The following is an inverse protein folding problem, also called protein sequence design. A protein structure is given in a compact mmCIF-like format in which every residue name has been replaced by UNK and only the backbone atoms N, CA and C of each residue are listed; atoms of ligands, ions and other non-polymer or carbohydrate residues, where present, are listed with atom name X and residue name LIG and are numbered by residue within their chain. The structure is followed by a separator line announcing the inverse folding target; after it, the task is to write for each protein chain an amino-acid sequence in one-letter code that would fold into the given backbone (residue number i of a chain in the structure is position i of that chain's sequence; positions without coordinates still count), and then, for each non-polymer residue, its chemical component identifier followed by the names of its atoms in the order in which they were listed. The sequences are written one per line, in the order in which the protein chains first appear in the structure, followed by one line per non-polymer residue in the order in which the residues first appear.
data_IF_376805772163
#
_entry.id   IF_376805772163
#
_cell.length_a   1.000
_cell.length_b   1.000
_cell.length_c   1.000
_cell.angle_alpha   90.00
_cell.angle_beta   90.00
_cell.angle_gamma   90.00
#
_symmetry.space_group_name_H-M   'P 1'
#
loop_
_entity.id
_entity.type
_entity.pdbx_description
1 polymer ?
#
# COMPACT_ATOMS: atom_id res chain seq x y z
N UNK A 1 8.99 15.06 0.36
CA UNK A 1 10.24 14.66 -0.07
C UNK A 1 9.90 13.58 -0.86
N UNK A 2 10.06 13.42 -2.29
CA UNK A 2 9.73 12.03 -2.90
C UNK A 2 10.17 10.89 -2.79
N UNK A 3 10.30 9.25 -2.64
CA UNK A 3 10.78 8.49 -2.18
C UNK A 3 11.86 7.98 -3.71
N UNK A 4 11.94 8.69 -4.52
CA UNK A 4 12.80 9.04 -5.49
C UNK A 4 14.00 9.85 -5.12
N UNK A 5 14.06 11.20 -4.54
CA UNK A 5 14.86 11.72 -3.79
C UNK A 5 15.74 11.05 -3.04
N UNK A 6 15.23 10.45 -1.99
CA UNK A 6 16.01 9.84 -0.91
C UNK A 6 16.69 8.61 -1.59
N UNK A 7 16.39 8.18 -2.68
CA UNK A 7 17.08 6.95 -3.24
C UNK A 7 18.24 7.52 -4.06
N UNK A 8 17.87 8.65 -4.54
CA UNK A 8 18.90 9.37 -5.54
C UNK A 8 19.57 9.67 -4.38
N UNK A 9 19.71 10.35 -3.18
CA UNK A 9 20.56 10.56 -2.89
C UNK A 9 21.45 9.63 -1.62
N UNK A 10 20.66 8.44 -1.42
CA UNK A 10 21.34 7.16 -0.43
C UNK A 10 22.16 6.85 -1.93
N UNK A 11 22.18 6.71 -2.94
CA UNK A 11 23.05 6.33 -3.82
C UNK A 11 23.76 7.59 -4.63
N UNK A 12 23.71 8.86 -4.38
CA UNK A 12 24.97 10.08 -4.46
C UNK A 12 25.89 9.57 -3.47
N UNK A 13 25.40 9.78 -2.21
CA UNK A 13 26.87 9.34 -1.32
C UNK A 13 27.44 8.34 -1.29
N UNK A 14 26.40 7.13 -1.62
CA UNK A 14 27.69 5.88 -1.55
C UNK A 14 28.33 5.63 -3.12
N UNK A 15 27.70 6.45 -3.44
CA UNK A 15 29.09 6.65 -5.07
C UNK A 15 29.93 7.10 -4.28
N UNK A 16 29.92 8.42 -3.94
CA UNK A 16 30.72 9.59 -3.68
C UNK A 16 31.76 9.08 -2.78
N UNK A 17 31.12 7.77 -1.68
CA UNK A 17 32.12 7.66 -0.93
C UNK A 17 33.02 6.41 -1.32
N UNK A 18 32.34 5.77 -2.23
CA UNK A 18 33.06 3.98 -3.31
C UNK A 18 33.75 5.16 -4.29
N UNK A 19 33.72 6.14 -4.47
CA UNK A 19 34.64 7.09 -5.57
C UNK A 19 36.09 7.37 -4.80
N UNK A 20 35.89 8.07 -3.44
CA UNK A 20 37.00 8.47 -2.97
C UNK A 20 37.38 7.39 -2.08
N UNK A 21 37.17 6.14 -1.86
CA UNK A 21 37.63 4.81 -1.05
C UNK A 21 38.55 4.27 -2.29
N UNK A 22 38.24 4.65 -3.34
CA UNK A 22 38.68 3.81 -4.78
C UNK A 22 40.34 4.37 -5.08
N UNK A 23 40.34 5.85 -5.14
CA UNK A 23 41.46 6.40 -5.50
C UNK A 23 42.35 6.78 -4.04
N UNK A 24 42.18 6.60 -2.97
CA UNK A 24 42.99 6.40 -1.74
C UNK A 24 43.43 5.41 -0.96
N UNK A 25 42.90 4.53 -1.62
CA UNK A 25 43.56 2.97 -0.35
C UNK A 25 44.16 2.05 -1.11
N UNK A 26 44.84 1.12 -0.63
CA UNK A 26 45.35 0.13 -1.14
C UNK A 26 44.22 -1.32 -1.56
N UNK A 27 44.87 -2.14 -2.44
CA UNK A 27 43.70 -3.00 -2.76
C UNK A 27 42.75 -4.05 -1.83
N UNK A 28 43.46 -4.51 -0.65
CA UNK A 28 42.62 -5.29 0.76
C UNK A 28 42.05 -4.93 1.40
N UNK A 29 41.91 -3.05 1.45
CA UNK A 29 40.93 -2.19 2.32
C UNK A 29 40.05 -1.93 1.52
N UNK A 30 40.17 -2.06 0.26
CA UNK A 30 39.04 -1.11 -0.95
C UNK A 30 37.70 -2.55 -0.72
N UNK A 31 38.05 -3.07 -0.76
CA UNK A 31 36.84 -4.15 -0.97
C UNK A 31 35.98 -4.48 0.84
N UNK A 32 36.91 -4.46 1.75
CA UNK A 32 36.29 -4.18 2.89
C UNK A 32 35.59 -2.83 3.18
N UNK A 33 36.25 -1.47 2.71
CA UNK A 33 35.49 -0.10 2.90
C UNK A 33 33.98 -0.13 1.88
N UNK A 34 34.38 -0.70 0.69
CA UNK A 34 33.53 -0.90 -0.21
C UNK A 34 31.93 -1.62 0.69
N UNK A 35 32.09 -3.04 1.09
CA UNK A 35 31.13 -3.51 1.50
C UNK A 35 31.17 -2.81 2.88
N UNK A 36 31.33 -1.99 4.04
CA UNK A 36 31.17 -1.48 4.81
C UNK A 36 30.08 -0.01 4.44
N UNK A 37 30.38 0.75 3.11
CA UNK A 37 29.74 1.61 2.07
C UNK A 37 28.78 1.20 1.93
N UNK A 38 28.53 -0.09 1.28
CA UNK A 38 26.94 -0.27 0.70
C UNK A 38 26.01 -0.71 1.93
N UNK A 39 26.76 -1.72 2.84
CA UNK A 39 26.01 -1.73 4.18
C UNK A 39 25.37 -0.69 4.92
N UNK A 40 26.08 0.65 4.87
CA UNK A 40 25.54 2.02 5.06
C UNK A 40 24.35 2.22 4.77
N UNK A 41 24.65 2.54 3.48
CA UNK A 41 24.05 2.84 2.40
C UNK A 41 22.05 2.09 2.71
N UNK A 42 22.49 0.82 2.59
CA UNK A 42 21.26 -0.14 2.50
C UNK A 42 20.35 0.12 3.88
N UNK A 43 21.24 0.35 5.01
CA UNK A 43 20.23 0.57 6.35
C UNK A 43 20.12 1.89 6.04
N UNK A 44 20.21 2.85 5.95
CA UNK A 44 20.28 4.35 5.55
C UNK A 44 18.65 4.14 4.55
N UNK A 45 18.96 3.81 3.53
CA UNK A 45 17.67 3.28 2.46
C UNK A 45 16.35 2.43 3.26
N UNK A 46 16.61 1.39 4.20
CA UNK A 46 15.80 0.83 5.38
C UNK A 46 15.32 1.72 5.81
N UNK A 47 16.29 2.78 6.54
CA UNK A 47 15.50 3.52 7.50
C UNK A 47 14.73 4.69 7.05
N UNK A 48 15.00 5.24 5.75
CA UNK A 48 14.11 6.17 5.01
C UNK A 48 12.86 5.50 4.55
N UNK A 49 13.29 4.17 3.98
CA UNK A 49 11.85 3.68 3.77
C UNK A 49 11.03 3.42 4.57
N UNK A 50 11.46 2.79 5.98
CA UNK A 50 10.22 3.03 6.98
C UNK A 50 9.50 4.15 7.49
N UNK A 51 10.86 5.20 8.08
CA UNK A 51 9.91 6.63 7.77
C UNK A 51 9.54 7.38 6.87
N UNK A 52 9.28 7.03 5.56
CA UNK A 52 8.57 7.66 4.52
C UNK A 52 7.05 6.89 4.74
N UNK A 53 7.28 5.01 4.74
CA UNK A 53 5.88 4.47 5.05
C UNK A 53 5.25 4.83 6.38
N UNK A 54 5.46 5.61 7.55
CA UNK A 54 4.70 5.78 8.23
C UNK A 54 4.36 7.56 7.97
N UNK A 55 4.68 8.03 7.05
CA UNK A 55 3.40 9.46 6.20
C UNK A 55 3.56 9.42 5.23
N UNK A 56 2.70 8.10 4.87
CA UNK A 56 1.68 7.85 3.63
C UNK A 56 0.64 8.04 3.66
N UNK A 57 -0.42 8.91 2.93
CA UNK A 57 -1.43 9.64 3.30
C UNK A 57 -2.44 7.96 2.70
N UNK A 58 -2.83 7.45 3.22
CA UNK A 58 -3.84 6.34 2.53
C UNK A 58 -4.13 6.78 1.58
N UNK A 59 -4.04 5.34 0.23
CA UNK A 59 -4.75 5.50 -1.04
C UNK A 59 -6.01 5.73 -1.11
N UNK A 60 -6.63 5.81 -2.12
CA UNK A 60 -7.98 6.59 -2.09
C UNK A 60 -8.92 4.80 -2.11
N UNK A 61 -8.69 4.10 -2.23
CA UNK A 61 -9.07 2.40 -1.80
C UNK A 61 -8.72 2.35 -0.43
N UNK A 62 -7.83 2.83 -0.09
CA UNK A 62 -7.62 3.04 1.25
C UNK A 62 -8.39 3.84 2.44
N UNK A 63 -8.60 4.76 1.84
CA UNK A 63 -9.71 5.74 2.30
C UNK A 63 -10.82 5.31 2.77
N UNK A 64 -11.79 4.76 1.15
CA UNK A 64 -12.61 4.22 1.16
C UNK A 64 -13.17 3.25 2.36
N UNK A 65 -11.67 2.31 2.57
CA UNK A 65 -11.86 1.20 3.21
C UNK A 65 -12.08 1.51 4.89
N UNK A 66 -11.29 2.53 5.13
CA UNK A 66 -11.55 3.31 6.48
C UNK A 66 -12.65 3.53 6.91
N UNK A 67 -13.61 4.50 5.95
CA UNK A 67 -14.88 5.18 6.03
C UNK A 67 -15.47 3.75 6.17
N UNK A 68 -15.50 2.49 5.47
CA UNK A 68 -16.15 1.59 5.24
C UNK A 68 -16.72 0.57 6.86
N UNK A 69 -14.78 1.02 7.67
CA UNK A 69 -14.41 0.31 8.87
C UNK A 69 -15.08 1.10 9.62
N UNK A 70 -15.29 2.75 9.92
CA UNK A 70 -15.71 3.23 10.64
C UNK A 70 -17.40 2.98 11.03
N UNK A 71 -17.81 2.22 9.94
CA UNK A 71 -19.04 2.41 9.66
C UNK A 71 -20.13 3.47 9.53
N UNK A 72 -21.33 2.56 8.71
CA UNK A 72 -22.19 3.78 7.82
C UNK A 72 -22.59 5.57 8.57
N UNK A 73 -22.77 5.12 10.07
CA UNK A 73 -23.48 5.74 10.69
C UNK A 73 -22.08 7.11 11.38
N UNK A 74 -21.23 6.28 11.46
CA UNK A 74 -20.23 7.18 12.23
C UNK A 74 -19.29 7.87 11.22
N UNK A 75 -18.92 6.89 10.13
CA UNK A 75 -19.03 7.63 8.52
C UNK A 75 -20.01 9.07 8.14
N UNK A 76 -21.39 8.83 7.91
CA UNK A 76 -22.10 10.04 8.14
C UNK A 76 -21.98 11.17 9.33
N UNK A 77 -21.95 10.91 10.10
CA UNK A 77 -21.37 12.12 11.02
C UNK A 77 -20.22 12.98 11.41
N UNK A 78 -19.42 12.04 10.06
CA UNK A 78 -17.84 12.78 10.29
C UNK A 78 -17.77 13.61 8.87
N UNK A 79 -18.89 12.86 7.60
CA UNK A 79 -19.09 14.22 6.82
C UNK A 79 -20.02 15.16 6.85
N UNK A 80 -20.95 14.76 7.95
CA UNK A 80 -21.82 16.22 8.09
C UNK A 80 -20.85 16.96 9.16
N UNK A 81 -20.02 16.64 10.37
CA UNK A 81 -19.08 17.57 10.59
C UNK A 81 -18.26 18.68 9.84
N UNK A 82 -18.01 18.28 8.25
CA UNK A 82 -17.27 18.95 7.45
C UNK A 82 -18.03 20.05 6.82
N UNK A 83 -19.83 19.75 7.22
CA UNK A 83 -20.69 20.99 6.49
C UNK A 83 -20.56 22.24 7.57
N UNK A 84 -20.70 23.58 7.42
CA UNK A 84 -21.20 24.60 8.22
C UNK A 84 -22.24 24.39 8.92
N UNK A 85 -23.27 24.56 9.69
CA UNK A 85 -24.56 23.92 10.29
C UNK A 85 -26.02 24.60 9.36
N UNK A 86 -25.38 25.71 8.92
CA UNK A 86 -26.29 26.57 7.55
C UNK A 86 -26.39 26.05 6.38
N UNK A 87 -25.90 24.67 6.44
CA UNK A 87 -26.18 23.78 4.99
C UNK A 87 -26.85 22.74 5.19
N UNK A 88 -26.53 22.60 6.58
CA UNK A 88 -27.07 21.00 7.15
C UNK A 88 -29.07 21.03 6.98
N UNK A 89 -29.86 20.48 6.51
CA UNK A 89 -31.18 20.60 6.66
C UNK A 89 -32.11 19.29 7.52
N UNK A 90 -31.51 18.15 6.92
CA UNK A 90 -32.20 17.10 7.83
C UNK A 90 -30.51 15.92 8.07
N UNK A 91 -30.90 15.11 8.68
CA UNK A 91 -30.23 14.43 8.89
C UNK A 91 -30.32 13.09 9.19
N UNK A 92 -30.22 11.54 8.53
CA UNK A 92 -30.51 10.63 9.19
C UNK A 92 -29.10 9.31 9.09
N UNK A 93 -29.40 8.12 9.68
CA UNK A 93 -28.57 7.20 10.42
C UNK A 93 -27.05 6.89 9.01
N UNK A 94 -27.98 7.25 7.49
CA UNK A 94 -27.19 6.56 6.70
C UNK A 94 -26.99 8.07 5.30
N UNK A 95 -27.56 8.90 5.71
CA UNK A 95 -27.55 10.06 4.61
C UNK A 95 -27.99 11.66 5.58
N UNK A 96 -27.62 12.59 4.69
CA UNK A 96 -27.86 14.13 5.41
C UNK A 96 -28.50 14.76 3.75
N UNK A 97 -29.14 15.96 3.90
CA UNK A 97 -29.09 17.39 2.91
C UNK A 97 -28.07 17.84 3.49
N UNK A 98 -27.24 18.60 2.38
CA UNK A 98 -27.02 19.63 1.49
C UNK A 98 -27.83 20.92 0.98
N UNK A 99 -27.81 21.96 1.77
CA UNK A 99 -28.26 22.55 0.85
C UNK A 99 -26.98 23.69 0.44
N UNK A 100 -27.24 23.81 -1.03
CA UNK A 100 -25.98 24.81 -1.53
C UNK A 100 -27.37 25.53 -2.59
N UNK A 101 -27.79 26.39 -1.50
CA UNK A 101 -28.23 28.02 -2.15
C UNK A 101 -30.01 27.24 -2.28
N UNK A 102 -30.30 27.16 -3.25
CA UNK A 102 -32.31 26.66 -3.68
C UNK A 102 -32.17 25.00 -3.49
N UNK A 103 -30.69 24.69 -4.24
CA UNK A 103 -30.33 22.97 -4.82
C UNK A 103 -30.70 22.40 -3.39
N UNK A 104 -31.20 21.40 -3.13
CA UNK A 104 -31.43 19.98 -2.07
C UNK A 104 -30.63 19.23 -2.73
N UNK A 105 -29.56 18.94 -1.92
CA UNK A 105 -28.28 17.26 -2.54
C UNK A 105 -28.66 16.52 -1.38
N UNK A 106 -29.10 15.46 -1.68
CA UNK A 106 -29.01 14.52 -0.45
C UNK A 106 -28.06 13.70 -0.93
N UNK A 107 -27.19 13.38 0.46
CA UNK A 107 -25.68 13.14 0.37
C UNK A 107 -25.66 11.75 0.93
N UNK A 108 -25.85 10.52 0.16
CA UNK A 108 -26.16 9.16 0.61
C UNK A 108 -24.77 8.36 0.64
N UNK A 109 -24.46 7.80 1.89
CA UNK A 109 -23.68 6.94 2.45
C UNK A 109 -23.51 5.85 2.29
N UNK A 110 -23.29 5.19 1.10
CA UNK A 110 -23.22 3.44 0.70
C UNK A 110 -21.72 3.06 1.18
N UNK A 111 -20.80 3.52 1.89
CA UNK A 111 -19.67 3.10 1.97
C UNK A 111 -19.85 1.71 2.74
N UNK A 112 -19.43 0.84 2.13
CA UNK A 112 -18.90 -0.50 3.04
C UNK A 112 -18.77 -1.17 2.26
N UNK A 113 -18.12 -2.35 3.17
CA UNK A 113 -16.97 -3.44 2.62
C UNK A 113 -17.18 -4.08 1.31
N UNK A 114 -18.47 -4.25 1.24
CA UNK A 114 -19.08 -4.68 -0.32
C UNK A 114 -19.28 -3.55 -1.12
N UNK A 115 -19.84 -4.20 -2.42
CA UNK A 115 -19.91 -3.00 -3.80
C UNK A 115 -21.75 -2.58 -3.57
N UNK A 116 -21.95 -1.54 -3.43
CA UNK A 116 -23.23 -0.65 -3.19
C UNK A 116 -24.42 -1.70 -4.32
N UNK A 117 -25.22 -1.98 -4.23
CA UNK A 117 -26.39 -2.50 -5.01
C UNK A 117 -27.69 -2.11 -5.55
N UNK A 118 -28.31 -2.51 -6.34
CA UNK A 118 -29.36 -2.09 -7.17
C UNK A 118 -30.27 -1.51 -5.92
N UNK A 119 -30.85 -2.49 -5.12
CA UNK A 119 -31.03 -2.20 -3.90
C UNK A 119 -30.52 -0.84 -3.10
N UNK A 120 -29.79 -0.56 -2.64
CA UNK A 120 -29.29 0.44 -2.29
C UNK A 120 -29.38 1.93 -3.20
N UNK A 121 -29.07 1.74 -4.36
CA UNK A 121 -29.43 2.81 -5.25
C UNK A 121 -31.02 2.79 -5.14
N UNK A 122 -32.13 2.28 -4.93
CA UNK A 122 -33.16 2.05 -5.05
C UNK A 122 -33.85 2.77 -3.56
N UNK A 123 -32.45 1.98 -2.55
CA UNK A 123 -32.77 3.24 -0.93
C UNK A 123 -32.93 4.35 -1.03
N UNK A 124 -31.82 4.38 -1.54
CA UNK A 124 -31.38 6.14 -2.02
C UNK A 124 -32.27 7.10 -2.74
N UNK A 125 -32.72 6.50 -3.77
CA UNK A 125 -34.02 6.96 -4.96
C UNK A 125 -35.47 7.45 -3.53
N UNK A 126 -36.04 6.44 -2.93
CA UNK A 126 -36.80 6.39 -2.10
C UNK A 126 -36.72 7.69 -0.97
N UNK A 127 -35.71 7.42 -0.52
CA UNK A 127 -35.11 8.49 0.62
C UNK A 127 -34.78 9.99 -0.06
N UNK A 128 -34.57 9.82 -1.53
CA UNK A 128 -34.53 11.67 -1.90
C UNK A 128 -35.95 11.54 -2.26
N UNK A 129 -36.88 11.42 -2.49
CA UNK A 129 -38.61 11.16 -2.46
C UNK A 129 -39.03 11.71 -1.71
N UNK A 130 -38.78 11.02 -0.04
CA UNK A 130 -39.38 11.39 0.90
C UNK A 130 -38.84 13.04 1.36
N UNK A 131 -37.49 13.16 1.64
CA UNK A 131 -36.53 14.21 1.54
C UNK A 131 -36.93 15.58 0.54
N UNK A 132 -37.50 15.10 -0.61
CA UNK A 132 -38.02 16.10 -1.52
C UNK A 132 -36.58 16.98 -2.16
N UNK A 133 -35.35 16.10 -2.50
CA UNK A 133 -33.82 16.44 -2.79
C UNK A 133 -34.35 16.56 -4.30
N UNK A 134 -33.28 17.04 -4.96
CA UNK A 134 -33.32 17.49 -6.77
C UNK A 134 -32.12 16.75 -7.13
N UNK A 135 -30.94 16.33 -6.02
CA UNK A 135 -29.62 15.67 -6.40
C UNK A 135 -29.78 14.63 -5.63
N UNK A 136 -28.96 13.20 -6.25
CA UNK A 136 -28.58 12.16 -4.92
C UNK A 136 -26.96 12.17 -5.38
N UNK A 137 -26.41 12.84 -4.35
CA UNK A 137 -24.82 12.41 -3.85
C UNK A 137 -24.44 11.26 -4.10
N UNK A 138 -24.40 9.85 -4.25
CA UNK A 138 -23.77 8.44 -4.05
C UNK A 138 -22.36 8.50 -3.60
N UNK A 139 -22.51 7.70 -2.60
CA UNK A 139 -20.76 7.05 -2.28
C UNK A 139 -20.85 6.47 -2.12
N UNK A 140 -20.22 5.34 -2.63
CA UNK A 140 -19.40 4.01 -2.46
C UNK A 140 -18.32 3.59 -2.84
N UNK A 141 -17.91 2.70 -2.61
CA UNK A 141 -16.63 2.07 -2.43
C UNK A 141 -16.36 1.46 -3.87
N UNK A 142 -17.32 0.41 -4.30
CA UNK A 142 -17.78 0.06 -5.67
C UNK A 142 -19.26 -0.07 -6.30
N UNK A 143 -19.46 -0.10 -7.55
CA UNK A 143 -20.73 0.42 -7.57
C UNK A 143 -20.31 -0.40 -9.04
N UNK A 144 -21.27 -1.58 -9.29
CA UNK A 144 -21.57 -2.81 -10.16
C UNK A 144 -22.73 -1.90 -11.20
N UNK A 145 -22.13 -2.25 -12.87
CA UNK A 145 -23.02 -1.48 -13.73
C UNK A 145 -23.76 -1.74 -13.85
N UNK A 146 -25.19 -2.71 -13.26
CA UNK A 146 -26.17 -2.88 -13.21
C UNK A 146 -26.78 -1.67 -12.31
N UNK A 147 -26.07 -1.43 -11.24
CA UNK A 147 -26.80 -0.22 -10.59
C UNK A 147 -26.73 1.20 -10.77
N UNK A 148 -25.39 0.92 -11.49
CA UNK A 148 -25.35 2.90 -12.51
C UNK A 148 -26.78 2.73 -13.44
N UNK A 149 -27.06 1.38 -14.19
CA UNK A 149 -28.08 1.71 -15.53
C UNK A 149 -29.32 1.64 -14.77
N UNK A 150 -29.43 1.12 -13.50
CA UNK A 150 -30.64 1.42 -12.66
C UNK A 150 -30.98 2.99 -12.31
N UNK A 151 -29.76 3.55 -11.71
CA UNK A 151 -29.81 4.86 -11.52
C UNK A 151 -30.01 6.14 -12.80
N UNK A 152 -29.94 5.81 -13.87
CA UNK A 152 -30.03 6.13 -15.56
C UNK A 152 -31.37 5.79 -15.71
N UNK A 153 -32.52 5.07 -15.02
CA UNK A 153 -33.40 5.31 -15.48
C UNK A 153 -34.83 5.96 -14.33
N UNK A 154 -33.97 6.17 -13.02
CA UNK A 154 -35.18 6.65 -12.24
C UNK A 154 -34.94 8.39 -12.57
N UNK A 155 -36.35 9.40 -12.09
CA UNK A 155 -36.25 10.09 -12.38
C UNK A 155 -35.70 11.55 -11.62
N UNK A 156 -34.94 11.24 -10.71
CA UNK A 156 -33.83 11.79 -9.92
C UNK A 156 -32.25 11.72 -10.59
N UNK A 157 -32.03 13.23 -10.68
CA UNK A 157 -30.42 12.92 -11.13
C UNK A 157 -29.18 11.93 -9.86
N UNK A 158 -28.73 11.19 -10.57
CA UNK A 158 -28.10 10.48 -9.40
C UNK A 158 -26.02 11.20 -10.08
N UNK A 159 -25.44 11.13 -8.90
CA UNK A 159 -23.82 11.21 -9.25
C UNK A 159 -23.43 10.60 -8.65
N UNK A 160 -22.49 9.66 -8.92
CA UNK A 160 -21.74 8.91 -8.24
C UNK A 160 -20.11 9.44 -8.11
N UNK A 161 -20.10 9.51 -7.31
CA UNK A 161 -18.77 10.54 -6.58
C UNK A 161 -17.49 9.00 -6.65
N UNK A 162 -16.53 9.32 -7.55
CA UNK A 162 -15.38 8.47 -7.63
C UNK A 162 -14.35 8.43 -6.41
N UNK A 163 -14.03 7.45 -5.80
CA UNK A 163 -13.05 7.55 -4.43
C UNK A 163 -11.89 8.18 -4.68
N UNK A 164 -11.35 8.68 -5.86
CA UNK A 164 -10.50 9.66 -6.17
C UNK A 164 -10.73 10.89 -5.44
N UNK A 165 -11.74 11.54 -5.56
CA UNK A 165 -12.74 12.47 -5.87
C UNK A 165 -12.68 13.13 -5.12
N UNK A 166 -13.49 11.74 -3.65
CA UNK A 166 -13.73 11.76 -2.53
C UNK A 166 -12.66 11.99 -1.51
N UNK A 167 -11.47 11.30 -1.63
CA UNK A 167 -9.83 11.36 -1.31
C UNK A 167 -9.76 12.85 -1.47
N UNK A 168 -9.47 13.74 -2.51
CA UNK A 168 -9.21 14.78 -2.82
C UNK A 168 -9.90 15.90 -1.90
N UNK A 169 -11.81 15.47 -1.78
CA UNK A 169 -12.33 16.57 -1.27
C UNK A 169 -11.76 16.17 0.85
N UNK A 170 -11.46 15.28 0.83
CA UNK A 170 -11.17 15.25 2.29
C UNK A 170 -9.84 16.06 2.82
N UNK A 171 -8.71 15.65 1.55
CA UNK A 171 -7.86 16.23 2.04
C UNK A 171 -7.82 17.64 1.70
N UNK A 172 -8.71 18.36 1.13
CA UNK A 172 -8.45 19.78 1.07
C UNK A 172 -9.46 20.11 2.56
N UNK A 173 -10.18 19.28 3.16
CA UNK A 173 -11.11 19.51 3.98
C UNK A 173 -10.02 19.06 5.39
N UNK A 174 -8.71 18.53 5.09
CA UNK A 174 -8.09 18.05 6.49
C UNK A 174 -8.66 17.02 7.34
N UNK A 175 -10.01 16.14 6.97
CA UNK A 175 -10.72 15.55 7.21
C UNK A 175 -10.73 13.86 7.01
N UNK A 176 -9.15 13.23 6.58
CA UNK A 176 -9.42 12.40 6.53
C UNK A 176 -9.29 11.49 8.16
N UNK A 177 -10.33 10.40 8.11
CA UNK A 177 -10.14 9.11 8.95
C UNK A 177 -8.86 9.17 9.76
N UNK A 178 -8.75 9.30 11.27
CA UNK A 178 -7.22 8.45 11.77
C UNK A 178 -7.59 7.38 11.31
N UNK A 179 -5.82 6.75 10.81
CA UNK A 179 -5.69 5.17 10.65
C UNK A 179 -6.31 4.67 11.54
N UNK A 180 -7.28 4.07 12.11
CA UNK A 180 -7.76 2.94 12.38
C UNK A 180 -7.07 1.80 12.28
N UNK A 181 -6.20 1.52 10.78
CA UNK A 181 -5.60 0.57 10.31
C UNK A 181 -4.46 -0.13 11.45
N UNK A 182 -4.76 -0.18 12.72
CA UNK A 182 -3.61 -1.03 13.25
C UNK A 182 -2.52 -1.86 12.60
N UNK A 183 -1.73 -1.11 12.17
CA UNK A 183 -0.33 -1.97 11.38
C UNK A 183 -0.83 -3.41 11.69
N UNK A 184 -0.87 -4.10 11.11
CA UNK A 184 -0.54 -5.64 11.66
C UNK A 184 0.87 -5.78 11.98
N UNK A 185 0.93 -6.11 13.23
CA UNK A 185 2.67 -5.63 13.75
C UNK A 185 2.60 -7.02 13.26
N UNK A 186 3.65 -6.87 12.14
CA UNK A 186 4.26 -8.23 11.73
C UNK A 186 5.02 -9.02 12.83
N UNK A 187 4.28 -9.88 12.94
CA UNK A 187 4.33 -10.79 14.31
C UNK A 187 6.24 -10.58 14.34
N UNK A 188 7.10 -10.33 15.00
CA UNK A 188 8.55 -10.60 15.21
C UNK A 188 9.20 -11.65 14.60
N UNK A 189 10.02 -11.86 13.61
CA UNK A 189 10.44 -13.06 12.75
C UNK A 189 11.03 -13.81 13.71
N UNK A 190 10.34 -14.80 13.93
CA UNK A 190 10.41 -16.03 14.85
C UNK A 190 11.30 -16.68 14.22
N UNK A 191 12.67 -16.57 15.24
CA UNK A 191 14.10 -16.99 14.80
C UNK A 191 14.37 -18.36 14.71
N UNK A 192 13.44 -19.32 15.13
CA UNK A 192 13.11 -20.76 15.36
C UNK A 192 12.52 -21.18 13.81
N UNK A 193 11.62 -20.38 13.56
CA UNK A 193 11.23 -20.37 12.36
C UNK A 193 11.98 -20.01 10.72
N UNK A 194 13.20 -19.38 11.06
CA UNK A 194 14.27 -18.81 9.73
C UNK A 194 14.73 -19.80 8.80
N UNK A 195 15.32 -21.35 9.67
CA UNK A 195 15.79 -22.45 9.08
C UNK A 195 14.21 -22.94 8.46
N UNK A 196 13.05 -23.58 8.86
CA UNK A 196 12.32 -23.57 7.78
C UNK A 196 12.10 -22.94 6.54
N UNK A 197 11.91 -21.42 7.17
CA UNK A 197 12.09 -20.59 5.75
C UNK A 197 13.19 -19.99 5.03
N UNK A 198 14.20 -20.46 5.22
CA UNK A 198 15.47 -20.21 4.29
C UNK A 198 15.39 -21.58 3.69
N UNK A 199 15.28 -22.77 4.41
CA UNK A 199 15.42 -23.90 3.66
C UNK A 199 14.76 -24.37 3.05
N UNK A 200 13.24 -24.08 2.65
CA UNK A 200 12.03 -24.47 1.97
C UNK A 200 12.47 -25.05 0.81
N UNK A 201 11.85 -25.66 0.47
CA UNK A 201 11.84 -26.91 -0.86
C UNK A 201 11.65 -25.95 -2.34
N UNK A 202 10.78 -24.75 -2.08
CA UNK A 202 10.60 -23.84 -3.40
C UNK A 202 11.63 -22.86 -3.66
N UNK A 203 12.57 -22.76 -2.74
CA UNK A 203 13.56 -21.93 -2.39
C UNK A 203 14.90 -22.60 -3.32
N UNK A 204 14.86 -23.66 -3.17
CA UNK A 204 16.25 -24.87 -3.87
C UNK A 204 16.54 -24.56 -4.73
N UNK A 205 15.31 -24.41 -6.01
CA UNK A 205 15.42 -23.84 -7.32
C UNK A 205 16.60 -22.62 -7.39
N UNK A 206 15.56 -21.57 -6.65
CA UNK A 206 16.33 -20.27 -6.67
C UNK A 206 18.02 -20.37 -6.16
N UNK A 207 18.36 -21.12 -5.01
CA UNK A 207 19.64 -21.03 -4.70
C UNK A 207 20.73 -21.76 -5.73
N UNK A 208 20.19 -22.49 -6.35
CA UNK A 208 21.15 -23.09 -7.53
C UNK A 208 21.03 -22.22 -9.18
N UNK A 209 20.18 -21.40 -9.36
CA UNK A 209 20.32 -20.93 -9.94
C UNK A 209 20.58 -19.73 -10.40
N UNK A 210 20.61 -19.03 -8.97
CA UNK A 210 21.87 -17.91 -8.54
C UNK A 210 22.94 -19.09 -8.33
N UNK A 211 24.22 -19.76 -8.02
CA UNK A 211 24.94 -20.24 -8.27
C UNK A 211 24.98 -20.47 -9.42
N UNK A 212 24.81 -20.96 -10.21
CA UNK A 212 25.00 -21.87 -11.62
C UNK A 212 25.26 -19.99 -12.58
N UNK A 213 23.85 -18.95 -12.08
CA UNK A 213 24.36 -17.69 -12.84
C UNK A 213 25.22 -16.93 -11.74
N UNK A 214 25.81 -17.05 -11.30
CA UNK A 214 27.11 -16.43 -10.34
C UNK A 214 28.38 -16.80 -11.29
N UNK A 215 28.34 -18.27 -11.00
CA UNK A 215 29.47 -19.19 -11.98
C UNK A 215 29.76 -18.89 -13.52
N UNK A 216 28.16 -18.77 -14.08
CA UNK A 216 28.74 -17.94 -15.22
C UNK A 216 29.19 -16.87 -15.45
N UNK A 217 29.03 -15.50 -14.62
CA UNK A 217 29.50 -14.68 -14.69
C UNK A 217 31.13 -14.74 -14.43
N UNK A 218 32.00 -15.80 -13.28
CA UNK A 218 32.95 -16.15 -13.02
C UNK A 218 33.66 -15.82 -14.85
N UNK A 219 33.07 -16.91 -15.86
CA UNK A 219 33.98 -16.70 -16.80
C UNK A 219 33.64 -15.68 -17.78
N UNK A 220 32.59 -14.59 -17.87
CA UNK A 220 32.78 -13.64 -18.40
C UNK A 220 33.29 -12.71 -17.81
N UNK A 221 34.14 -12.11 -16.65
CA UNK A 221 34.28 -10.80 -16.03
C UNK A 221 35.97 -11.78 -15.58
N UNK A 222 36.97 -10.25 -15.61
CA UNK A 222 38.39 -10.34 -14.59
C UNK A 222 38.10 -10.80 -13.51
N UNK A 223 37.24 -10.73 -12.71
CA UNK A 223 36.66 -10.70 -10.59
C UNK A 223 36.54 -12.16 -10.83
N UNK A 224 37.47 -13.19 -11.16
CA UNK A 224 36.86 -15.32 -11.14
C UNK A 224 36.75 -14.69 -9.70
N UNK A 225 37.54 -14.36 -8.95
CA UNK A 225 37.78 -14.92 -7.37
C UNK A 225 36.63 -14.76 -6.77
N UNK A 226 35.88 -13.65 -6.62
CA UNK A 226 34.53 -13.28 -6.20
C UNK A 226 33.90 -13.96 -6.48
N UNK A 227 33.59 -13.85 -7.95
CA UNK A 227 32.18 -14.85 -8.51
C UNK A 227 32.24 -16.03 -7.67
N UNK A 228 33.37 -17.02 -7.92
CA UNK A 228 33.46 -18.01 -6.96
C UNK A 228 33.15 -18.36 -5.53
N UNK A 229 33.51 -17.41 -5.40
CA UNK A 229 33.21 -17.32 -3.63
C UNK A 229 31.85 -16.95 -3.68
N UNK A 230 31.32 -16.08 -4.37
CA UNK A 230 30.05 -15.66 -4.26
C UNK A 230 29.05 -16.67 -4.87
N UNK A 231 29.47 -17.59 -5.72
CA UNK A 231 28.50 -18.95 -6.49
C UNK A 231 28.46 -20.00 -5.28
N UNK A 232 29.59 -19.93 -4.46
CA UNK A 232 29.71 -21.10 -3.26
C UNK A 232 28.92 -21.01 -1.92
N UNK A 233 28.21 -20.01 -1.85
CA UNK A 233 27.32 -19.59 -0.58
C UNK A 233 25.95 -19.79 -0.73
N UNK A 234 25.33 -19.09 -2.10
CA UNK A 234 23.91 -20.66 -2.61
C UNK A 234 24.38 -21.20 -2.53
N UNK A 235 25.59 -22.09 -3.38
CA UNK A 235 25.67 -23.36 -3.41
C UNK A 235 25.54 -24.36 -2.03
N UNK A 236 26.42 -24.35 -1.42
CA UNK A 236 26.09 -24.42 0.33
C UNK A 236 24.68 -24.47 0.81
N UNK A 237 24.16 -23.39 0.21
CA UNK A 237 22.67 -22.91 0.96
C UNK A 237 21.32 -24.43 0.20
N UNK A 238 22.08 -24.22 -0.76
CA UNK A 238 20.99 -25.51 -1.59
C UNK A 238 20.96 -26.76 -1.08
N UNK A 239 22.60 -26.92 -0.77
CA UNK A 239 23.16 -28.91 -0.43
C UNK A 239 22.49 -28.64 0.77
N UNK A 240 22.56 -27.59 1.66
CA UNK A 240 21.72 -27.73 3.00
C UNK A 240 21.20 -27.67 3.37
N UNK A 241 20.20 -27.04 2.31
CA UNK A 241 18.53 -27.30 2.39
C UNK A 241 17.88 -28.75 1.38
N UNK A 242 18.45 -29.52 0.79
CA UNK A 242 18.52 -30.21 0.02
C UNK A 242 18.62 -31.72 1.24
N UNK A 243 19.49 -31.72 1.87
CA UNK A 243 20.53 -32.37 2.85
C UNK A 243 18.86 -32.55 4.04
N UNK A 244 18.99 -31.31 4.03
CA UNK A 244 17.42 -31.04 5.75
C UNK A 244 16.26 -31.52 5.11
N UNK A 245 16.00 -31.26 3.92
CA UNK A 245 14.52 -31.77 3.09
C UNK A 245 14.82 -33.83 3.22
N UNK A 246 16.17 -34.16 2.85
CA UNK A 246 16.07 -35.37 2.63
C UNK A 246 16.03 -36.12 4.09
N UNK A 247 16.45 -35.91 5.39
CA UNK A 247 16.72 -36.03 6.71
C UNK A 247 15.00 -36.03 7.26
N UNK A 248 14.26 -35.10 7.04
CA UNK A 248 13.23 -34.56 7.53
C UNK A 248 11.71 -35.62 7.05
N UNK A 249 12.23 -35.76 5.37
CA UNK A 249 11.46 -37.02 4.83
C UNK A 249 11.64 -38.61 5.22
N UNK A 250 12.61 -38.89 5.47
CA UNK A 250 12.95 -40.00 6.10
C UNK A 250 12.83 -40.38 7.71
N UNK A 251 12.02 -39.24 8.63
CA UNK A 251 11.27 -39.24 9.68
C UNK A 251 9.90 -39.34 9.74
#
# INVERSE_FOLDING_TARGET
MKLTDCILFSCLVGGICYAVTESVLPQRMRAALGAICLLLTLCLLMFFRSRYRAHKTPSADETMLLFALMGTEAATLHLQSLLPPDQLADAESNCFIRIDGEQRRLIYNAVRTNAAGEEDVAKAYRTAVRLKADEVVFLARQIPRKAMILASRLPSRFRFVDPYTFKRYLLKHNALPEQILVSVKRKPMDWKRLPETVFSRGRIKGYLGISLLMLAFSFLTPLKTYYLILALIPLVLAATALLYHAFRNAR
#
